data_IF_042096770921
#
_entry.id   IF_042096770921
#
_cell.length_a   1.000
_cell.length_b   1.000
_cell.length_c   1.000
_cell.angle_alpha   90.00
_cell.angle_beta   90.00
_cell.angle_gamma   90.00
#
_symmetry.space_group_name_H-M   'P 1'
#
loop_
_entity.id
_entity.type
_entity.pdbx_description
1 polymer ?
#
# COMPACT_ATOMS: atom_id res chain seq x y z
N UNK A 1 22.16 -13.31 13.28
CA UNK A 1 21.24 -12.26 12.57
C UNK A 1 20.15 -12.06 13.62
N UNK A 2 20.39 -11.88 14.35
CA UNK A 2 19.45 -11.29 15.35
C UNK A 2 18.01 -9.98 14.75
N UNK A 3 17.03 -10.18 14.61
CA UNK A 3 16.44 -9.02 14.71
C UNK A 3 16.00 -8.84 16.69
N UNK A 4 15.35 -7.29 16.65
CA UNK A 4 14.86 -6.79 17.74
C UNK A 4 13.96 -5.48 17.35
N UNK A 5 12.61 -5.74 17.74
CA UNK A 5 11.84 -4.88 18.00
C UNK A 5 12.67 -3.59 18.97
N UNK A 6 12.60 -2.15 18.52
CA UNK A 6 12.82 -0.85 18.71
C UNK A 6 11.98 -0.48 20.14
N UNK A 7 12.18 -0.71 20.91
CA UNK A 7 10.71 -0.40 22.23
C UNK A 7 10.44 1.15 22.22
N UNK A 8 9.53 1.33 21.91
CA UNK A 8 8.55 2.87 21.66
C UNK A 8 8.29 3.10 20.17
N UNK A 9 9.21 2.30 19.59
CA UNK A 9 9.09 2.74 17.96
C UNK A 9 8.30 2.35 16.63
N UNK A 10 8.18 1.08 17.08
CA UNK A 10 7.57 -0.13 15.88
C UNK A 10 8.17 0.10 15.18
N UNK A 11 9.53 -0.11 15.15
CA UNK A 11 10.16 -0.46 14.00
C UNK A 11 11.22 -2.12 14.76
N UNK A 12 11.51 -2.30 12.97
CA UNK A 12 12.32 -3.88 13.49
C UNK A 12 13.69 -3.63 13.00
N UNK A 13 14.43 -3.82 14.10
CA UNK A 13 16.02 -3.80 13.17
C UNK A 13 16.91 -4.76 13.13
N UNK A 14 17.69 -5.19 12.42
CA UNK A 14 18.29 -5.90 12.27
C UNK A 14 19.67 -5.81 13.49
N UNK A 15 19.77 -6.79 14.40
CA UNK A 15 21.08 -6.61 15.32
C UNK A 15 22.54 -7.59 14.64
N UNK A 16 23.55 -6.79 14.71
CA UNK A 16 24.53 -7.66 14.27
C UNK A 16 25.03 -8.63 15.60
N UNK A 17 24.46 -9.65 15.12
CA UNK A 17 25.70 -10.85 15.78
C UNK A 17 26.76 -11.08 14.44
N UNK A 18 27.89 -10.69 14.64
CA UNK A 18 29.11 -10.73 14.03
C UNK A 18 29.50 -11.84 13.05
N UNK A 19 28.39 -12.85 12.67
CA UNK A 19 28.66 -14.14 11.65
C UNK A 19 28.04 -14.10 10.38
N UNK A 20 27.51 -12.75 9.99
CA UNK A 20 27.58 -13.35 8.45
C UNK A 20 27.41 -11.67 7.85
N UNK A 21 27.72 -11.73 6.28
CA UNK A 21 28.42 -10.49 5.60
C UNK A 21 27.28 -9.30 4.95
N UNK A 22 26.10 -10.18 5.12
CA UNK A 22 24.38 -9.43 4.65
C UNK A 22 24.23 -8.11 6.15
N UNK A 23 25.17 -8.05 7.10
CA UNK A 23 24.85 -7.20 7.93
C UNK A 23 25.67 -5.63 7.68
N UNK A 24 26.54 -5.93 7.08
CA UNK A 24 27.08 -4.57 6.68
C UNK A 24 26.20 -4.27 5.32
N UNK A 25 25.72 -4.91 4.26
CA UNK A 25 24.93 -4.03 3.17
C UNK A 25 23.70 -3.34 3.76
N UNK A 26 23.07 -4.06 4.75
CA UNK A 26 21.74 -3.91 4.83
C UNK A 26 22.07 -1.87 6.04
N UNK A 27 22.88 -1.96 7.02
CA UNK A 27 23.35 -0.73 7.28
C UNK A 27 23.49 0.59 6.62
N UNK A 28 24.33 0.09 5.62
CA UNK A 28 24.69 0.89 4.00
C UNK A 28 23.93 1.44 3.36
N UNK A 29 22.80 0.37 3.61
CA UNK A 29 21.24 0.62 2.58
C UNK A 29 20.40 1.44 3.48
N UNK A 30 20.38 1.15 4.78
CA UNK A 30 19.58 2.44 5.91
C UNK A 30 20.02 3.63 6.12
N UNK A 31 21.44 4.14 6.07
CA UNK A 31 22.26 5.16 6.03
C UNK A 31 21.34 6.47 4.97
N UNK A 32 21.22 6.34 3.69
CA UNK A 32 20.81 7.14 2.68
C UNK A 32 19.50 7.96 2.96
N UNK A 33 18.55 6.45 4.63
CA UNK A 33 17.50 6.97 4.24
C UNK A 33 17.49 7.62 5.69
N UNK A 34 17.95 7.54 6.94
CA UNK A 34 18.43 8.19 8.26
C UNK A 34 18.93 9.48 8.12
N UNK A 35 19.78 9.78 6.75
CA UNK A 35 20.33 10.75 6.37
C UNK A 35 18.99 11.75 6.10
N UNK A 36 18.26 11.16 4.82
CA UNK A 36 16.89 12.05 4.09
C UNK A 36 15.94 12.13 5.38
N UNK A 37 15.87 11.46 6.52
CA UNK A 37 15.04 11.84 7.03
C UNK A 37 14.82 12.82 8.26
N UNK A 38 16.18 13.47 8.13
CA UNK A 38 17.02 14.21 8.97
C UNK A 38 17.45 15.31 8.10
N UNK A 39 16.81 15.61 7.35
CA UNK A 39 16.89 16.41 6.00
C UNK A 39 15.88 17.36 6.26
N UNK A 40 16.15 18.74 6.74
CA UNK A 40 15.19 19.44 6.67
C UNK A 40 14.21 19.91 4.87
N UNK A 41 15.85 20.09 4.32
CA UNK A 41 15.25 19.73 2.54
C UNK A 41 14.15 18.48 1.95
N UNK A 42 14.87 17.16 2.68
CA UNK A 42 14.38 16.66 2.27
C UNK A 42 12.67 16.85 2.67
N UNK A 43 12.09 16.85 4.05
CA UNK A 43 10.76 16.98 4.59
C UNK A 43 10.37 18.20 3.72
N UNK A 44 10.99 19.22 3.97
CA UNK A 44 10.31 20.26 2.98
C UNK A 44 9.88 19.93 1.67
N UNK A 45 10.64 18.93 1.07
CA UNK A 45 10.65 18.49 -0.53
C UNK A 45 9.41 17.55 -0.49
N UNK A 46 9.06 16.83 0.55
CA UNK A 46 7.81 15.94 0.72
C UNK A 46 6.97 16.37 1.31
N UNK A 47 6.95 17.73 2.38
CA UNK A 47 5.68 18.38 2.30
C UNK A 47 5.31 19.14 1.27
N UNK A 48 5.63 19.48 1.06
CA UNK A 48 5.09 20.47 -0.57
C UNK A 48 4.55 19.38 -1.34
N UNK A 49 5.24 18.49 -1.78
CA UNK A 49 4.46 17.27 -2.40
C UNK A 49 3.55 16.94 -1.89
N UNK A 50 3.04 16.63 -0.40
CA UNK A 50 1.20 16.08 0.39
C UNK A 50 0.66 17.16 0.32
N UNK A 51 1.26 18.91 0.42
CA UNK A 51 0.18 19.65 0.34
C UNK A 51 -0.17 19.80 -1.16
N UNK A 52 0.30 19.40 -2.15
CA UNK A 52 -0.10 19.33 -4.01
C UNK A 52 -1.09 18.28 -4.13
N UNK A 53 -0.67 17.17 -3.55
CA UNK A 53 -0.98 15.92 -3.29
C UNK A 53 -2.60 15.50 -2.70
N UNK A 54 -3.09 16.83 -1.73
CA UNK A 54 -4.23 16.84 -0.76
C UNK A 54 -5.04 18.20 -1.25
N UNK A 55 -4.28 18.93 -2.20
CA UNK A 55 -4.73 20.23 -2.52
C UNK A 55 -4.34 20.09 -4.17
N UNK A 56 -5.18 19.32 -5.45
CA UNK A 56 -4.50 19.30 -6.13
C UNK A 56 -5.65 20.25 -7.70
N UNK A 57 -4.75 20.99 -8.35
CA UNK A 57 -5.69 21.58 -9.49
C UNK A 57 -5.39 20.54 -10.38
N UNK A 58 -6.27 21.04 -11.85
CA UNK A 58 -6.35 19.82 -12.71
C UNK A 58 -5.23 19.44 -13.45
N UNK A 59 -4.17 19.96 -13.57
CA UNK A 59 -3.19 19.87 -14.33
C UNK A 59 -1.94 18.80 -13.25
N UNK A 60 -2.25 18.98 -11.71
CA UNK A 60 -1.95 18.04 -10.55
C UNK A 60 -2.59 16.68 -10.44
N UNK A 61 -3.80 17.10 -10.96
CA UNK A 61 -4.84 15.39 -11.35
C UNK A 61 -4.49 14.64 -12.64
N UNK A 62 -4.29 15.92 -13.31
CA UNK A 62 -3.91 14.55 -14.81
C UNK A 62 -2.55 14.54 -14.59
N UNK A 63 -1.36 14.90 -13.86
CA UNK A 63 -0.30 14.46 -13.35
C UNK A 63 -0.13 13.25 -12.72
N UNK A 64 -0.98 13.27 -11.14
CA UNK A 64 -1.07 12.06 -10.84
C UNK A 64 -1.61 10.98 -11.57
N UNK A 65 -2.87 10.78 -12.62
CA UNK A 65 -3.46 9.88 -13.29
C UNK A 65 -2.45 9.69 -13.96
N UNK A 66 -1.24 10.51 -14.72
CA UNK A 66 -0.33 10.15 -15.78
C UNK A 66 0.89 9.09 -15.29
N UNK A 67 1.19 9.74 -14.18
CA UNK A 67 2.41 9.04 -12.85
C UNK A 67 2.02 7.73 -12.41
N UNK A 68 0.42 7.23 -12.33
CA UNK A 68 -0.04 6.20 -12.03
C UNK A 68 -0.17 5.26 -12.82
N UNK A 69 -0.58 5.68 -14.20
CA UNK A 69 -0.48 4.24 -15.08
C UNK A 69 0.67 4.70 -15.80
N UNK A 70 1.85 5.08 -15.49
CA UNK A 70 3.23 4.57 -15.36
C UNK A 70 4.07 3.63 -14.69
N UNK A 71 3.47 3.94 -13.62
CA UNK A 71 3.77 3.34 -12.45
C UNK A 71 3.53 1.69 -12.75
N UNK A 72 1.97 1.53 -12.85
CA UNK A 72 1.56 0.01 -13.26
C UNK A 72 1.88 -0.12 -14.28
N UNK A 73 2.12 0.47 -15.88
CA UNK A 73 2.88 0.00 -16.66
C UNK A 73 4.44 -0.50 -16.24
N UNK A 74 4.92 -0.15 -15.14
CA UNK A 74 6.69 0.01 -15.05
C UNK A 74 6.50 -1.83 -14.09
N UNK A 75 5.20 -1.82 -13.55
CA UNK A 75 5.08 -2.91 -12.76
C UNK A 75 4.71 -4.24 -13.17
N UNK A 76 3.48 -3.89 -13.98
CA UNK A 76 3.25 -5.12 -15.31
C UNK A 76 3.76 -5.35 -16.23
N UNK A 77 4.71 -4.42 -16.47
CA UNK A 77 6.43 -5.39 -17.13
C UNK A 77 7.15 -6.15 -16.95
N UNK A 78 7.41 -5.99 -15.66
CA UNK A 78 8.09 -6.65 -15.01
C UNK A 78 7.60 -7.78 -14.30
N UNK A 79 6.31 -8.15 -14.02
CA UNK A 79 5.69 -8.82 -13.01
C UNK A 79 4.44 -9.50 -13.50
N UNK A 80 4.31 -9.31 -14.85
CA UNK A 80 3.18 -9.93 -15.95
C UNK A 80 1.20 -9.72 -14.69
N UNK A 81 1.58 -9.04 -13.55
CA UNK A 81 0.62 -8.79 -12.50
C UNK A 81 -1.02 -8.74 -13.00
N UNK A 82 -0.92 -7.70 -13.73
CA UNK A 82 -2.12 -7.19 -14.63
C UNK A 82 -3.04 -7.86 -15.67
N UNK A 83 -2.37 -8.79 -16.25
CA UNK A 83 -2.99 -9.57 -17.32
C UNK A 83 -3.19 -10.82 -16.77
N UNK A 84 -4.68 -11.04 -16.71
CA UNK A 84 -5.22 -11.85 -15.38
C UNK A 84 -5.16 -13.25 -16.23
N UNK A 85 -5.55 -13.25 -17.94
CA UNK A 85 -5.39 -14.21 -18.55
C UNK A 85 -4.31 -15.37 -17.87
N UNK A 86 -2.64 -15.30 -17.78
CA UNK A 86 -1.72 -15.73 -17.20
C UNK A 86 -1.87 -16.76 -15.60
N UNK A 87 -3.17 -15.89 -15.34
CA UNK A 87 -3.54 -16.74 -13.54
C UNK A 87 -4.02 -18.12 -13.73
N UNK A 88 -3.07 -19.19 -13.35
CA UNK A 88 -3.42 -20.32 -13.11
C UNK A 88 -5.47 -20.61 -13.14
N UNK A 89 -5.36 -19.96 -12.15
CA UNK A 89 -6.73 -20.00 -11.47
C UNK A 89 -7.75 -20.14 -13.09
N UNK A 90 -7.27 -19.22 -14.02
CA UNK A 90 -8.01 -18.79 -15.53
C UNK A 90 -8.13 -19.78 -16.22
N UNK A 91 -7.11 -20.60 -16.33
CA UNK A 91 -6.85 -21.94 -17.12
C UNK A 91 -8.03 -22.72 -16.92
N UNK A 92 -8.15 -23.25 -15.48
CA UNK A 92 -9.29 -23.81 -14.89
C UNK A 92 -11.00 -23.22 -14.78
N UNK A 93 -11.17 -22.24 -15.25
CA UNK A 93 -12.43 -21.76 -14.57
C UNK A 93 -13.44 -21.43 -16.05
N UNK A 94 -14.38 -21.69 -15.77
CA UNK A 94 -15.35 -21.68 -17.11
C UNK A 94 -15.68 -20.35 -17.32
N UNK A 95 -15.86 -20.15 -18.83
CA UNK A 95 -15.99 -18.98 -19.69
C UNK A 95 -17.27 -17.91 -19.13
N UNK A 96 -18.30 -18.73 -18.40
CA UNK A 96 -19.27 -18.06 -17.95
C UNK A 96 -19.05 -17.37 -16.41
N UNK A 97 -17.89 -17.67 -15.82
CA UNK A 97 -17.09 -17.06 -14.53
C UNK A 97 -16.58 -15.87 -15.06
N UNK A 98 -16.89 -14.89 -15.73
CA UNK A 98 -16.45 -13.75 -16.30
C UNK A 98 -14.92 -13.17 -15.71
N UNK A 99 -14.18 -13.28 -15.86
CA UNK A 99 -12.80 -12.65 -14.97
C UNK A 99 -13.40 -10.79 -15.06
N UNK A 100 -12.64 -10.75 -13.54
CA UNK A 100 -13.08 -9.17 -12.73
C UNK A 100 -11.98 -8.66 -12.41
N UNK A 101 -11.91 -7.57 -11.97
CA UNK A 101 -10.79 -6.86 -11.36
C UNK A 101 -11.75 -6.37 -10.32
N UNK A 102 -11.29 -5.96 -9.29
CA UNK A 102 -11.72 -4.62 -7.91
C UNK A 102 -11.09 -3.97 -7.72
N UNK A 103 -10.65 -2.81 -8.20
CA UNK A 103 -9.66 -1.79 -7.92
C UNK A 103 -10.48 -1.24 -6.63
N UNK A 104 -9.59 -0.65 -5.16
CA UNK A 104 -10.37 -0.32 -4.02
C UNK A 104 -9.20 1.07 -4.10
N UNK A 105 -9.68 2.31 -3.33
CA UNK A 105 -8.96 3.39 -3.60
C UNK A 105 -8.40 3.21 -4.93
N UNK A 106 -9.26 3.81 -5.76
CA UNK A 106 -9.29 3.58 -7.47
C UNK A 106 -8.82 5.19 -7.53
N UNK A 107 -9.34 6.67 -7.60
CA UNK A 107 -8.70 7.26 -8.24
C UNK A 107 -7.22 7.92 -7.72
N UNK A 108 -6.69 8.26 -8.66
CA UNK A 108 -7.38 9.13 -10.30
C UNK A 108 -7.77 7.89 -11.26
N UNK A 109 -7.32 6.25 -10.88
CA UNK A 109 -7.98 5.32 -12.08
C UNK A 109 -6.79 4.97 -13.01
N UNK A 110 -5.62 5.74 -12.56
CA UNK A 110 -4.01 4.75 -13.31
C UNK A 110 -3.87 3.57 -13.92
N UNK A 111 -4.31 2.77 -12.02
CA UNK A 111 -3.74 1.45 -12.12
C UNK A 111 -4.85 0.75 -13.07
N UNK A 112 -6.08 1.32 -12.47
CA UNK A 112 -7.69 0.46 -12.84
C UNK A 112 -7.42 0.65 -14.96
N UNK A 113 -6.99 1.89 -15.54
CA UNK A 113 -6.92 1.85 -17.13
C UNK A 113 -5.62 0.93 -17.29
N UNK A 114 -4.58 0.70 -16.72
CA UNK A 114 -3.61 -0.41 -17.26
C UNK A 114 -4.27 -1.82 -17.10
N UNK A 115 -4.87 -2.10 -16.06
CA UNK A 115 -5.79 -3.30 -15.84
C UNK A 115 -6.45 -3.51 -16.62
N UNK A 116 -7.41 -2.82 -17.39
CA UNK A 116 -8.70 -2.76 -18.22
C UNK A 116 -7.63 -3.09 -19.70
N UNK A 117 -6.88 -2.55 -20.18
CA UNK A 117 -6.32 -2.52 -21.53
C UNK A 117 -5.62 -3.83 -20.93
N UNK A 118 -5.47 -4.38 -20.08
CA UNK A 118 -4.31 -5.35 -20.13
C UNK A 118 -5.78 -6.73 -20.18
N UNK A 119 -6.95 -6.48 -20.23
CA UNK A 119 -8.03 -7.66 -20.03
C UNK A 119 -9.20 -7.14 -20.67
N UNK A 120 -9.59 -7.40 -21.85
CA UNK A 120 -10.73 -6.79 -22.90
C UNK A 120 -11.53 -7.14 -22.63
N UNK A 121 -12.07 -8.50 -21.60
CA UNK A 121 -13.05 -9.20 -21.79
C UNK A 121 -13.23 -9.25 -20.18
N UNK A 122 -12.45 -8.36 -19.37
CA UNK A 122 -12.90 -8.45 -17.70
C UNK A 122 -13.77 -7.15 -17.10
N UNK A 123 -14.64 -7.83 -16.52
CA UNK A 123 -15.21 -6.45 -15.57
C UNK A 123 -14.37 -5.80 -14.74
N UNK A 124 -14.13 -4.04 -14.64
CA UNK A 124 -14.01 -3.24 -13.55
C UNK A 124 -15.03 -3.26 -12.46
N UNK A 125 -14.52 -3.35 -11.11
CA UNK A 125 -15.13 -2.42 -10.16
C UNK A 125 -14.53 -1.84 -9.19
N UNK A 126 -14.97 -0.86 -9.26
CA UNK A 126 -14.03 0.27 -8.58
C UNK A 126 -14.68 0.97 -7.28
N UNK A 127 -14.14 1.10 -5.81
CA UNK A 127 -14.38 1.96 -5.11
C UNK A 127 -13.10 2.74 -4.52
N UNK A 128 -13.75 3.87 -4.89
CA UNK A 128 -13.19 5.12 -4.25
C UNK A 128 -13.87 6.29 -3.32
N UNK A 129 -13.70 7.21 -2.86
CA UNK A 129 -14.23 8.18 -2.21
C UNK A 129 -14.76 9.02 -3.28
N UNK A 130 -16.15 9.69 -2.51
CA UNK A 130 -16.40 10.48 -3.31
C UNK A 130 -15.70 12.08 -3.30
N UNK A 131 -15.92 12.86 -4.36
CA UNK A 131 -15.02 14.09 -4.17
C UNK A 131 -15.22 14.97 -3.14
N UNK A 132 -16.49 14.98 -3.07
CA UNK A 132 -16.86 15.86 -1.43
C UNK A 132 -16.96 15.02 -0.82
N UNK A 133 -16.81 15.03 0.96
CA UNK A 133 -15.71 16.04 1.09
C UNK A 133 -14.76 15.50 1.49
N UNK A 134 -13.66 15.22 0.33
CA UNK A 134 -12.41 15.09 0.45
C UNK A 134 -11.69 13.77 -0.31
N UNK A 135 -12.10 13.18 -1.40
CA UNK A 135 -12.08 12.30 -2.57
C UNK A 135 -11.22 12.92 -3.97
N UNK A 136 -10.59 11.70 -3.92
CA UNK A 136 -9.85 12.48 -5.50
C UNK A 136 -11.04 12.82 -6.44
N UNK A 137 -10.89 13.57 -8.29
CA UNK A 137 -11.80 12.95 -8.84
C UNK A 137 -11.63 12.21 -10.05
N UNK A 138 -12.30 11.50 -10.19
CA UNK A 138 -11.88 9.97 -11.20
C UNK A 138 -11.43 10.54 -12.20
N UNK A 139 -10.44 10.47 -13.12
CA UNK A 139 -10.02 10.03 -14.24
C UNK A 139 -10.10 9.37 -15.49
N UNK A 140 -10.66 8.09 -15.01
CA UNK A 140 -10.77 6.86 -15.70
C UNK A 140 -12.59 7.18 -15.94
N UNK A 141 -12.57 7.04 -17.25
CA UNK A 141 -13.84 7.15 -17.85
C UNK A 141 -14.72 5.77 -18.44
N UNK A 142 -15.49 5.14 -17.95
CA UNK A 142 -16.45 3.89 -18.09
C UNK A 142 -16.40 3.83 -19.80
N UNK A 143 -16.80 4.45 -20.22
CA UNK A 143 -16.99 4.84 -21.73
C UNK A 143 -16.48 4.78 -22.77
N UNK A 144 -14.83 4.65 -22.56
CA UNK A 144 -13.76 4.80 -23.01
C UNK A 144 -13.20 3.41 -23.54
N UNK A 145 -14.21 2.16 -22.53
CA UNK A 145 -13.81 1.29 -22.49
C UNK A 145 -14.53 0.22 -23.68
N UNK A 146 -14.46 -0.91 -23.88
CA UNK A 146 -15.52 -2.01 -24.25
C UNK A 146 -15.98 -2.91 -23.32
N UNK A 147 -15.17 -2.75 -22.10
CA UNK A 147 -15.55 -3.51 -20.89
C UNK A 147 -16.33 -3.17 -19.47
N UNK A 148 -17.20 -4.11 -18.82
CA UNK A 148 -18.11 -3.78 -17.87
C UNK A 148 -17.35 -2.85 -17.18
N UNK A 149 -17.29 -1.58 -17.26
CA UNK A 149 -16.63 -0.86 -16.01
C UNK A 149 -17.28 -0.24 -15.00
N UNK A 150 -17.82 -0.57 -13.83
CA UNK A 150 -18.13 -0.26 -12.82
C UNK A 150 -17.63 1.33 -11.65
N UNK A 151 -18.24 1.97 -11.60
CA UNK A 151 -17.23 2.50 -10.20
C UNK A 151 -18.50 3.21 -9.07
N UNK A 152 -17.93 2.36 -8.05
CA UNK A 152 -19.20 2.68 -6.73
C UNK A 152 -18.16 3.82 -5.72
N UNK A 153 -18.65 5.22 -5.68
CA UNK A 153 -18.07 6.20 -4.53
C UNK A 153 -19.10 5.03 -3.52
N UNK A 154 -17.79 5.12 -2.55
CA UNK A 154 -17.99 4.41 -0.92
C UNK A 154 -16.96 5.40 -0.16
N UNK A 155 -17.60 5.37 1.20
CA UNK A 155 -16.71 6.58 2.01
C UNK A 155 -15.47 5.11 2.42
N UNK A 156 -14.38 5.38 1.76
CA UNK A 156 -13.37 4.79 1.86
C UNK A 156 -12.29 5.29 3.28
N UNK A 157 -12.59 6.05 3.69
CA UNK A 157 -12.17 6.67 4.69
C UNK A 157 -12.27 5.96 6.62
N UNK A 158 -13.62 4.79 6.13
CA UNK A 158 -13.78 3.89 7.01
C UNK A 158 -12.88 2.85 6.85
N UNK A 159 -12.58 2.35 5.62
CA UNK A 159 -11.90 1.60 4.98
C UNK A 159 -10.28 2.14 4.58
N UNK A 160 -9.96 3.10 5.00
CA UNK A 160 -8.99 3.79 5.04
C UNK A 160 -7.85 3.18 5.88
N UNK A 161 -7.72 2.64 7.26
CA UNK A 161 -7.30 1.07 7.91
C UNK A 161 -7.09 0.14 6.89
N UNK A 162 -5.67 0.09 6.72
CA UNK A 162 -4.72 -1.28 5.57
C UNK A 162 -5.48 -2.66 5.79
N UNK A 163 -5.99 -2.74 6.95
CA UNK A 163 -6.80 -3.73 6.85
C UNK A 163 -8.37 -3.98 6.70
N UNK A 164 -8.92 -2.98 6.50
CA UNK A 164 -10.11 -3.09 6.10
C UNK A 164 -10.15 -3.01 4.46
N UNK A 165 -8.89 -2.49 3.37
CA UNK A 165 -8.65 -2.71 2.17
C UNK A 165 -8.43 -4.57 1.94
N UNK A 166 -7.52 -4.98 2.94
CA UNK A 166 -7.15 -6.40 3.19
C UNK A 166 -7.90 -7.00 3.19
N UNK A 167 -8.77 -6.47 4.34
CA UNK A 167 -10.64 -8.17 4.86
C UNK A 167 -11.34 -7.87 3.09
N UNK A 168 -11.83 -7.12 2.86
CA UNK A 168 -12.07 -6.86 1.62
C UNK A 168 -11.36 -7.50 0.49
N UNK A 169 -10.18 -7.49 0.02
CA UNK A 169 -9.47 -7.91 -1.08
C UNK A 169 -9.23 -9.76 -0.74
N UNK A 170 -8.74 -9.83 0.56
CA UNK A 170 -8.38 -11.44 1.15
C UNK A 170 -9.77 -12.17 0.60
N UNK A 171 -11.15 -11.42 1.14
CA UNK A 171 -12.98 -12.02 0.98
C UNK A 171 -13.56 -11.92 -0.22
N UNK A 172 -12.91 -11.22 -1.11
CA UNK A 172 -13.48 -10.96 -2.29
C UNK A 172 -12.25 -12.09 -3.58
N UNK A 173 -10.98 -11.87 -3.38
CA UNK A 173 -10.24 -12.66 -4.15
C UNK A 173 -10.13 -14.21 -4.62
N UNK A 174 -11.05 -14.98 -5.61
CA UNK A 174 -11.18 -16.29 -6.17
C UNK A 174 -9.85 -17.00 -5.90
N UNK A 175 -9.81 -18.46 -5.31
CA UNK A 175 -8.52 -19.35 -5.17
C UNK A 175 -7.93 -18.90 -6.16
N UNK A 176 -6.64 -19.06 -6.43
CA UNK A 176 -5.45 -18.96 -7.17
C UNK A 176 -5.40 -17.42 -7.98
N UNK A 177 -6.29 -16.38 -7.73
CA UNK A 177 -6.50 -15.04 -8.08
C UNK A 177 -4.76 -14.37 -7.43
N UNK A 178 -4.77 -12.91 -7.63
CA UNK A 178 -3.77 -11.99 -6.90
C UNK A 178 -4.13 -10.93 -6.48
N UNK A 179 -3.22 -10.37 -5.74
CA UNK A 179 -3.21 -8.81 -5.30
C UNK A 179 -2.73 -8.30 -4.87
N UNK A 180 -2.69 -7.11 -5.50
CA UNK A 180 -1.11 -5.53 -5.29
C UNK A 180 -1.32 -4.89 -4.51
N UNK A 181 -0.69 -5.03 -3.41
CA UNK A 181 -1.08 -4.01 -1.99
C UNK A 181 -0.20 -3.39 -2.21
N UNK A 182 -0.27 -1.73 -2.34
CA UNK A 182 0.76 -1.02 -2.05
C UNK A 182 1.49 -0.96 -0.44
N UNK A 183 2.46 -0.90 -0.11
CA UNK A 183 2.66 -0.56 1.59
C UNK A 183 4.11 0.26 1.43
N UNK A 184 3.77 0.68 2.79
CA UNK A 184 5.18 1.61 3.54
C UNK A 184 5.81 1.41 4.15
N UNK A 185 6.86 1.77 4.49
CA UNK A 185 8.01 1.45 5.76
C UNK A 185 8.29 0.36 5.64
N UNK A 186 8.85 -0.64 4.42
CA UNK A 186 8.86 -1.97 4.62
C UNK A 186 9.79 -2.58 6.10
N UNK A 187 10.68 -1.46 6.72
CA UNK A 187 11.03 -2.31 8.03
C UNK A 187 10.18 -1.84 9.48
N UNK A 188 9.12 -1.27 9.41
CA UNK A 188 7.90 -1.21 10.57
C UNK A 188 7.57 -2.52 10.67
N UNK A 189 6.90 -2.95 12.03
CA UNK A 189 6.31 -4.13 12.03
C UNK A 189 4.87 -4.21 11.56
N UNK A 190 3.63 -3.28 11.24
CA UNK A 190 2.69 -3.57 10.61
C UNK A 190 2.70 -3.73 8.82
N UNK A 191 3.87 -3.26 8.51
CA UNK A 191 4.44 -3.79 7.03
C UNK A 191 4.51 -5.42 6.88
N UNK A 192 5.49 -5.86 8.47
CA UNK A 192 6.15 -7.31 8.62
C UNK A 192 4.86 -8.31 8.90
N UNK A 193 3.74 -7.68 9.79
CA UNK A 193 3.03 -8.73 10.08
C UNK A 193 2.00 -8.76 8.07
N UNK A 194 1.58 -7.69 7.89
CA UNK A 194 1.20 -7.64 6.47
C UNK A 194 1.81 -8.91 5.53
N UNK A 195 2.91 -8.80 5.32
CA UNK A 195 3.90 -9.69 5.01
C UNK A 195 4.20 -10.93 4.70
N UNK A 196 4.09 -10.91 6.13
CA UNK A 196 3.91 -12.43 7.11
C UNK A 196 2.82 -13.22 6.40
N UNK A 197 1.54 -12.78 7.01
CA UNK A 197 0.75 -13.12 6.93
C UNK A 197 -0.07 -13.44 5.50
N UNK A 198 0.20 -12.57 4.74
CA UNK A 198 0.26 -12.92 2.75
C UNK A 198 1.17 -13.70 2.23
N UNK A 199 2.02 -14.07 2.82
CA UNK A 199 3.04 -15.29 2.38
C UNK A 199 2.74 -16.45 2.87
N UNK A 200 1.91 -16.90 4.27
CA UNK A 200 1.54 -18.04 4.25
C UNK A 200 0.38 -18.57 3.28
N UNK A 201 -0.50 -18.12 2.80
CA UNK A 201 -1.01 -18.42 1.63
C UNK A 201 -1.07 -17.92 0.39
N UNK A 202 -0.12 -17.27 0.18
CA UNK A 202 -0.50 -16.81 -1.41
C UNK A 202 1.48 -17.06 -1.27
N UNK A 203 1.69 -16.61 -3.22
CA UNK A 203 3.33 -16.58 -3.29
C UNK A 203 3.63 -14.90 -3.78
N UNK A 204 4.36 -14.64 -2.82
CA UNK A 204 4.54 -13.05 -2.03
C UNK A 204 6.07 -12.67 -3.14
N UNK A 205 5.90 -11.68 -3.91
CA UNK A 205 6.78 -10.91 -4.33
C UNK A 205 6.87 -9.25 -3.86
N UNK A 206 8.09 -8.62 -4.30
CA UNK A 206 7.86 -6.91 -4.16
C UNK A 206 8.70 -6.46 -5.28
N UNK A 207 7.74 -5.41 -5.21
CA UNK A 207 8.37 -4.27 -6.31
C UNK A 207 8.53 -2.68 -6.11
N UNK A 208 9.56 -2.43 -6.59
CA UNK A 208 9.54 -0.81 -6.29
C UNK A 208 10.16 -0.32 -7.43
N UNK A 209 8.57 0.67 -7.78
CA UNK A 209 8.72 1.64 -9.29
C UNK A 209 10.32 2.47 -8.90
N UNK A 210 10.86 2.55 -10.77
CA UNK A 210 12.07 3.46 -10.67
C UNK A 210 11.80 4.37 -10.86
N UNK A 211 11.04 4.48 -11.71
CA UNK A 211 10.85 6.41 -11.92
C UNK A 211 9.81 7.11 -10.68
N UNK A 212 8.78 7.17 -10.74
CA UNK A 212 7.62 7.58 -10.23
C UNK A 212 8.01 7.35 -8.65
N UNK A 213 7.96 8.11 -7.52
CA UNK A 213 7.77 7.94 -6.23
C UNK A 213 9.15 7.04 -5.46
N UNK A 214 10.12 6.72 -6.80
CA UNK A 214 11.59 6.69 -6.06
C UNK A 214 12.25 6.73 -5.04
N UNK A 215 11.97 7.54 -4.29
CA UNK A 215 12.69 8.35 -3.61
C UNK A 215 11.77 7.94 -2.03
N UNK A 216 10.49 8.19 -2.50
CA UNK A 216 9.30 7.34 -1.30
C UNK A 216 9.57 6.06 -0.57
N UNK A 217 8.89 5.47 0.60
CA UNK A 217 9.40 4.12 1.77
C UNK A 217 8.09 3.50 0.93
N UNK A 218 7.53 4.14 0.01
CA UNK A 218 6.00 3.33 -0.65
C UNK A 218 6.88 2.09 -1.61
N UNK A 219 6.04 1.17 -1.59
CA UNK A 219 6.60 -0.33 -2.68
C UNK A 219 4.98 -1.06 -2.64
N UNK A 220 5.21 -2.09 -3.64
CA UNK A 220 3.67 -3.10 -4.11
C UNK A 220 4.28 -4.67 -3.49
N UNK A 221 3.49 -5.31 -2.75
CA UNK A 221 3.55 -6.64 -2.65
C UNK A 221 2.75 -7.07 -3.62
N UNK A 222 3.01 -7.99 -4.29
CA UNK A 222 1.91 -8.65 -5.41
C UNK A 222 1.81 -10.51 -4.78
N UNK A 223 1.37 -10.66 -4.73
CA UNK A 223 0.42 -11.79 -3.74
C UNK A 223 -0.35 -12.57 -4.61
N UNK A 224 0.56 -13.66 -5.31
CA UNK A 224 -0.29 -14.31 -6.41
C UNK A 224 -0.22 -16.32 -6.03
N UNK A 225 -1.56 -16.82 -6.81
CA UNK A 225 -1.94 -17.93 -6.66
C UNK A 225 -2.66 -18.19 -4.78
N UNK A 226 -3.33 -16.85 -5.05
CA UNK A 226 -4.16 -16.99 -3.25
C UNK A 226 -4.94 -17.69 -2.94
N UNK A 227 -4.93 -18.58 -1.72
CA UNK A 227 -5.69 -19.55 -1.09
C UNK A 227 -6.61 -19.06 -0.58
N UNK A 228 -7.27 -18.07 -0.58
CA UNK A 228 -8.52 -17.10 -0.16
C UNK A 228 -9.47 -17.96 0.81
N UNK A 229 -9.53 -19.14 0.54
CA UNK A 229 -10.50 -20.53 1.51
C UNK A 229 -9.82 -20.90 2.63
N UNK A 230 -8.65 -21.22 2.30
CA UNK A 230 -7.72 -21.97 3.32
C UNK A 230 -7.75 -21.62 4.95
N UNK A 231 -7.99 -22.09 5.45
CA UNK A 231 -7.72 -22.02 7.29
C UNK A 231 -7.31 -20.48 7.70
N UNK A 232 -5.99 -20.30 7.06
CA UNK A 232 -5.19 -19.07 7.62
C UNK A 232 -5.93 -17.83 6.84
N UNK A 233 -6.17 -17.74 5.56
CA UNK A 233 -7.08 -16.52 5.14
C UNK A 233 -7.87 -16.30 5.95
N UNK A 234 -8.82 -17.58 6.30
CA UNK A 234 -9.80 -17.68 6.81
C UNK A 234 -9.39 -16.46 8.01
N UNK A 235 -8.72 -16.69 9.05
CA UNK A 235 -8.26 -16.74 10.39
C UNK A 235 -8.04 -15.16 10.06
N UNK A 236 -7.11 -15.25 9.28
CA UNK A 236 -6.51 -13.55 8.87
C UNK A 236 -7.49 -12.93 9.06
N UNK A 237 -8.66 -12.73 7.80
CA UNK A 237 -9.70 -12.27 7.14
C UNK A 237 -10.63 -11.86 8.77
N UNK A 238 -10.83 -12.82 9.74
CA UNK A 238 -11.46 -12.64 10.80
C UNK A 238 -10.69 -12.11 11.82
N UNK A 239 -9.63 -11.91 12.36
CA UNK A 239 -8.43 -10.87 12.89
C UNK A 239 -8.59 -9.71 12.51
N UNK A 240 -8.57 -9.28 11.48
CA UNK A 240 -8.73 -7.98 10.71
C UNK A 240 -9.85 -7.51 10.54
N UNK A 241 -11.34 -7.88 10.72
CA UNK A 241 -12.76 -7.69 10.83
C UNK A 241 -12.84 -7.14 12.31
N UNK A 242 -12.30 -8.21 13.71
CA UNK A 242 -12.09 -7.74 15.13
C UNK A 242 -11.39 -7.02 15.12
N UNK A 243 -10.23 -6.84 14.37
CA UNK A 243 -9.53 -5.54 14.73
C UNK A 243 -10.06 -4.25 14.40
N UNK A 244 -10.48 -4.26 12.88
CA UNK A 244 -10.75 -3.40 12.49
C UNK A 244 -12.14 -2.68 13.15
N UNK A 245 -13.37 -3.47 13.46
CA UNK A 245 -14.47 -3.43 14.84
C UNK A 245 -13.95 -2.30 15.82
N UNK A 246 -13.18 -3.04 16.72
CA UNK A 246 -12.26 -2.74 18.09
C UNK A 246 -12.04 -1.19 17.56
N UNK A 247 -11.35 -0.95 16.73
CA UNK A 247 -10.79 0.51 16.77
C UNK A 247 -11.39 1.39 15.94
N UNK A 248 -12.73 1.33 15.16
CA UNK A 248 -13.60 2.04 14.56
C UNK A 248 -14.51 2.29 14.99
N UNK A 249 -15.30 0.77 15.83
CA UNK A 249 -17.14 1.01 15.86
C UNK A 249 -16.53 1.28 17.63
N UNK A 250 -15.83 0.18 18.25
CA UNK A 250 -15.90 -0.21 19.83
C UNK A 250 -15.07 1.05 20.72
N UNK A 251 -14.70 2.31 20.15
CA UNK A 251 -14.50 3.38 20.98
C UNK A 251 -14.89 3.81 22.53
N UNK A 252 -15.83 2.81 23.30
CA UNK A 252 -15.60 2.92 24.64
C UNK A 252 -15.18 2.18 25.74
N UNK A 253 -14.64 2.66 26.79
CA UNK A 253 -13.86 1.09 27.72
C UNK A 253 -13.48 0.41 27.56
N UNK A 254 -12.17 0.07 27.17
CA UNK A 254 -11.46 -1.16 27.62
C UNK A 254 -10.78 -0.75 29.13
N UNK A 255 -11.61 -1.19 29.69
CA UNK A 255 -11.00 -1.40 31.06
C UNK A 255 -9.81 -2.41 30.88
N UNK A 256 -8.42 -2.48 31.52
CA UNK A 256 -7.47 -2.79 31.29
C UNK A 256 -8.01 -4.31 31.73
N UNK A 257 -8.51 -5.53 31.36
CA UNK A 257 -8.59 -6.68 31.70
C UNK A 257 -7.47 -7.46 31.81
N UNK A 258 -7.24 -7.88 33.19
CA UNK A 258 -5.74 -8.56 33.48
C UNK A 258 -5.65 -9.72 33.36
N UNK A 259 -6.54 -10.27 32.35
CA UNK A 259 -6.67 -11.96 31.76
C UNK A 259 -6.66 -12.37 29.98
N UNK A 260 -6.29 -11.25 29.21
CA UNK A 260 -5.78 -11.80 28.08
C UNK A 260 -4.11 -12.17 27.98
N UNK A 261 -3.81 -12.56 26.49
CA UNK A 261 -2.36 -13.22 26.64
C UNK A 261 -1.57 -12.43 26.49
N UNK A 262 -0.46 -11.92 27.17
CA UNK A 262 0.63 -11.01 26.95
C UNK A 262 1.22 -10.75 25.77
N UNK A 263 0.66 -11.26 24.70
CA UNK A 263 1.30 -10.69 23.45
C UNK A 263 0.25 -9.75 22.36
N UNK A 264 -0.82 -9.89 23.32
CA UNK A 264 -1.89 -8.81 22.25
C UNK A 264 -2.11 -7.56 23.17
N UNK A 265 -1.53 -7.15 24.22
CA UNK A 265 -1.25 -6.02 24.93
C UNK A 265 -1.06 -4.70 24.48
N UNK A 266 -1.36 -4.37 22.98
CA UNK A 266 -1.72 -3.21 23.12
C UNK A 266 -2.83 -3.19 21.86
N UNK A 267 -3.58 -4.49 21.64
CA UNK A 267 -4.70 -4.43 21.08
C UNK A 267 -4.47 -4.29 19.35
N UNK A 268 -3.64 -3.70 18.82
CA UNK A 268 -3.27 -3.29 17.60
C UNK A 268 -2.55 -4.28 16.69
N UNK A 269 -2.32 -5.55 17.29
CA UNK A 269 -1.28 -6.66 16.51
C UNK A 269 -2.45 -7.17 15.28
N UNK A 270 -2.20 -7.46 14.25
CA UNK A 270 -2.66 -8.00 12.87
C UNK A 270 -2.71 -9.89 12.42
N UNK A 271 -1.78 -10.34 13.77
CA UNK A 271 -1.70 -11.32 13.99
C UNK A 271 -2.25 -11.85 15.19
N UNK A 272 -2.86 -13.17 15.73
CA UNK A 272 -2.72 -13.37 17.08
C UNK A 272 -1.95 -14.46 17.46
N UNK A 273 -1.12 -14.34 18.90
CA UNK A 273 -0.39 -15.81 19.73
C UNK A 273 0.81 -15.49 18.82
N UNK A 274 1.34 -14.94 18.22
CA UNK A 274 2.60 -14.51 17.93
C UNK A 274 3.42 -13.04 18.04
N UNK A 275 4.47 -12.72 18.74
CA UNK A 275 4.92 -11.76 19.26
C UNK A 275 5.91 -11.52 17.86
N UNK A 276 6.55 -10.50 17.52
CA UNK A 276 7.44 -9.77 16.97
C UNK A 276 8.79 -11.16 16.49
N UNK A 277 9.22 -11.28 18.22
CA UNK A 277 10.02 -12.85 17.94
C UNK A 277 10.14 -13.84 17.16
N UNK A 278 8.68 -14.20 18.00
CA UNK A 278 8.03 -15.80 17.08
C UNK A 278 8.11 -15.18 15.40
N UNK A 279 7.56 -14.56 15.06
CA UNK A 279 7.49 -13.39 13.35
C UNK A 279 9.02 -13.72 12.31
N UNK A 280 9.78 -13.15 13.20
CA UNK A 280 11.11 -12.81 13.00
C UNK A 280 11.74 -14.37 13.18
N UNK A 281 11.45 -15.11 13.86
CA UNK A 281 12.23 -16.91 13.76
C UNK A 281 11.59 -17.65 12.38
N UNK A 282 10.68 -17.33 12.56
CA UNK A 282 9.71 -17.87 11.04
C UNK A 282 9.94 -17.12 10.10
N UNK A 283 9.75 -16.18 9.68
CA UNK A 283 9.82 -15.59 8.08
C UNK A 283 11.03 -14.44 8.05
N UNK A 284 11.98 -13.87 8.94
CA UNK A 284 13.16 -13.05 9.35
C UNK A 284 13.84 -13.30 8.11
N UNK A 285 14.28 -14.36 7.46
CA UNK A 285 15.14 -14.77 6.62
C UNK A 285 14.18 -14.38 5.50
N UNK A 286 13.35 -15.04 5.25
CA UNK A 286 12.34 -14.83 3.89
C UNK A 286 11.93 -13.53 3.67
N UNK A 287 11.69 -12.65 4.91
CA UNK A 287 11.56 -10.55 4.98
C UNK A 287 12.90 -10.37 3.99
N UNK A 288 13.78 -10.79 4.84
CA UNK A 288 15.02 -10.24 4.61
C UNK A 288 15.47 -10.25 2.66
N UNK A 289 15.49 -11.53 2.19
CA UNK A 289 15.29 -11.51 0.85
C UNK A 289 14.66 -11.36 -0.16
N UNK A 290 13.30 -11.02 0.23
CA UNK A 290 12.32 -10.28 -0.32
C UNK A 290 12.04 -8.54 -0.35
N UNK A 291 13.23 -8.25 1.00
CA UNK A 291 13.07 -6.60 0.88
C UNK A 291 14.37 -6.02 0.52
N UNK A 292 15.52 -7.08 0.13
CA UNK A 292 16.79 -6.75 -0.03
C UNK A 292 16.87 -5.60 -1.49
N UNK A 293 16.18 -5.78 -2.53
CA UNK A 293 16.04 -5.45 -3.98
C UNK A 293 15.39 -4.03 -3.64
N UNK A 294 14.26 -3.89 -2.48
CA UNK A 294 13.40 -2.86 -2.26
C UNK A 294 14.21 -1.76 -2.02
N UNK A 295 14.96 -1.94 -0.68
CA UNK A 295 16.24 -1.47 0.05
C UNK A 295 17.32 -0.25 -0.86
N UNK A 296 17.66 -1.48 -1.65
CA UNK A 296 18.91 -1.30 -2.48
C UNK A 296 18.30 0.10 -3.92
N UNK A 297 17.43 -0.34 -4.11
CA UNK A 297 16.43 0.36 -5.32
C UNK A 297 15.49 1.69 -4.45
N UNK A 298 15.27 1.89 -3.79
CA UNK A 298 15.24 3.21 -2.63
C UNK A 298 16.28 4.17 -2.05
N UNK A 299 17.41 2.75 -1.79
CA UNK A 299 18.83 3.64 -1.09
C UNK A 299 19.46 4.49 -2.54
N UNK A 300 19.67 3.84 -3.57
CA UNK A 300 20.11 4.23 -5.14
C UNK A 300 19.12 5.90 -5.09
N UNK A 301 17.73 5.68 -4.89
CA UNK A 301 16.86 7.18 -5.27
C UNK A 301 17.03 8.01 -4.55
N UNK A 302 17.29 7.95 -3.40
CA UNK A 302 17.91 8.65 -2.41
C UNK A 302 19.28 9.50 -2.45
N UNK A 303 19.92 8.78 -2.23
CA UNK A 303 21.19 9.31 -2.43
C UNK A 303 21.29 9.98 -4.43
N UNK A 304 20.42 9.62 -4.87
CA UNK A 304 20.38 10.90 -5.92
C UNK A 304 18.98 11.75 -6.22
N UNK A 305 18.98 11.55 -4.98
CA UNK A 305 17.48 13.01 -5.04
C UNK A 305 17.73 14.18 -5.10
N UNK A 306 17.08 15.23 -5.83
CA UNK A 306 17.68 16.74 -6.02
C UNK A 306 17.70 17.91 -4.96
N UNK A 307 16.87 16.93 -3.66
CA UNK A 307 17.17 17.88 -2.35
C UNK A 307 18.70 17.71 -1.48
N UNK A 308 19.66 16.39 -1.71
CA UNK A 308 20.94 16.35 -1.74
C UNK A 308 22.20 17.49 -2.70
N UNK A 309 21.43 17.84 -3.66
CA UNK A 309 22.32 18.79 -4.20
C UNK A 309 21.94 20.45 -3.87
N UNK A 310 20.79 20.27 -3.34
CA UNK A 310 20.43 21.37 -2.61
C UNK A 310 20.87 21.88 -1.51
N UNK A 311 21.40 21.29 -0.56
CA UNK A 311 22.18 21.27 0.50
C UNK A 311 23.99 22.22 -0.08
N UNK A 312 24.30 22.22 -1.09
CA UNK A 312 25.24 22.56 -2.00
C UNK A 312 24.91 24.02 -2.53
N UNK A 313 23.63 24.97 -2.32
CA UNK A 313 23.46 26.04 -2.78
C UNK A 313 21.84 26.52 -2.73
N UNK A 314 22.60 27.93 -2.04
CA UNK A 314 21.12 28.37 -1.34
C UNK A 314 20.72 29.09 -2.60
N UNK A 315 19.13 30.03 -2.38
CA UNK A 315 18.87 30.74 -2.95
C UNK A 315 17.23 31.23 -4.00
N UNK A 316 16.88 31.72 -3.57
CA UNK A 316 16.04 32.45 -4.73
C UNK A 316 14.22 32.01 -5.41
N UNK A 317 12.97 32.41 -4.70
CA UNK A 317 11.82 33.25 -5.42
C UNK A 317 11.50 32.20 -6.43
N UNK A 318 9.94 32.26 -6.75
CA UNK A 318 8.97 32.85 -6.02
C UNK A 318 7.85 32.88 -7.14
N UNK A 319 6.50 32.42 -6.76
CA UNK A 319 5.08 32.94 -7.45
C UNK A 319 4.71 32.16 -8.47
N UNK A 320 3.51 32.28 -8.95
CA UNK A 320 1.95 32.84 -8.23
C UNK A 320 0.59 32.23 -9.72
N UNK A 321 -0.11 32.47 -9.48
CA UNK A 321 -1.51 31.99 -8.48
C UNK A 321 -2.75 31.98 -8.90
N UNK A 322 -3.44 31.63 -8.34
CA UNK A 322 -5.47 31.78 -8.53
C UNK A 322 -5.29 30.91 -9.78
N UNK A 323 -7.34 30.37 -9.93
CA UNK A 323 -8.06 30.65 -8.72
C UNK A 323 -10.07 30.35 -9.44
N UNK A 324 -10.34 29.37 -9.08
CA UNK A 324 -12.02 29.27 -9.54
C UNK A 324 -13.15 28.25 -9.29
N UNK A 325 -14.28 29.07 -9.02
CA UNK A 325 -15.48 27.79 -8.40
C UNK A 325 -16.12 27.23 -9.82
N UNK A 326 -17.26 26.28 -10.14
CA UNK A 326 -18.40 26.27 -8.71
C UNK A 326 -18.95 25.06 -9.29
N UNK A 327 -19.59 24.49 -7.97
CA UNK A 327 -20.84 23.53 -8.27
C UNK A 327 -21.48 22.21 -8.47
N UNK A 328 -22.14 21.79 -7.97
CA UNK A 328 -22.75 20.40 -8.28
C UNK A 328 -24.11 19.43 -8.35
N UNK A 329 -24.27 18.75 -8.47
CA UNK A 329 -25.23 17.57 -8.74
C UNK A 329 -25.23 16.40 -8.82
N UNK A 330 -25.44 15.31 -7.13
CA UNK A 330 -26.45 14.36 -7.33
C UNK A 330 -27.06 13.62 -8.53
N UNK A 331 -27.17 12.04 -8.11
CA UNK A 331 -27.40 11.10 -6.62
C UNK A 331 -27.26 9.70 -7.59
N UNK A 332 -27.00 8.96 -6.21
CA UNK A 332 -28.10 7.64 -5.99
C UNK A 332 -27.37 6.26 -6.89
N UNK A 333 -27.50 5.08 -6.28
CA UNK A 333 -26.55 4.00 -5.50
C UNK A 333 -27.18 2.83 -6.67
N UNK A 334 -26.22 1.70 -6.57
CA UNK A 334 -26.25 0.12 -6.99
C UNK A 334 -25.46 -0.53 -6.41
N UNK A 335 -25.19 -1.48 -5.86
CA UNK A 335 -23.75 -1.99 -5.36
C UNK A 335 -23.61 -3.51 -6.01
N UNK A 336 -22.85 -4.03 -6.13
CA UNK A 336 -22.58 -4.80 -6.81
C UNK A 336 -21.13 -5.76 -6.22
N UNK A 337 -20.91 -7.13 -6.19
CA UNK A 337 -19.88 -8.71 -5.35
C UNK A 337 -19.04 -8.14 -6.95
N UNK A 338 -17.53 -8.06 -6.65
CA UNK A 338 -16.23 -8.72 -7.66
C UNK A 338 -15.42 -8.81 -7.23
N UNK A 339 -14.26 -9.47 -7.71
CA UNK A 339 -13.02 -10.20 -7.63
C UNK A 339 -12.25 -9.23 -7.67
N UNK A 340 -10.56 -9.34 -7.11
CA UNK A 340 -9.42 -8.02 -7.32
C UNK A 340 -8.26 -8.67 -8.12
N UNK A 341 -7.91 -7.62 -8.81
CA UNK A 341 -6.39 -7.02 -8.65
C UNK A 341 -6.68 -5.80 -7.71
N UNK A 342 -6.04 -5.83 -6.31
CA UNK A 342 -6.53 -4.70 -5.42
C UNK A 342 -5.44 -3.80 -5.95
N UNK A 343 -5.49 -2.24 -6.24
CA UNK A 343 -4.64 -1.72 -6.32
C UNK A 343 -4.98 0.30 -5.27
N UNK A 344 -4.36 -0.35 -3.96
CA UNK A 344 -4.24 0.82 -2.98
C UNK A 344 -3.58 1.77 -3.53
N UNK A 345 -4.19 3.41 -4.02
CA UNK A 345 -3.81 4.24 -3.72
C UNK A 345 -4.62 5.50 -2.77
N UNK A 346 -4.58 5.49 -1.67
CA UNK A 346 -4.82 6.39 -0.48
C UNK A 346 -4.20 7.12 -0.33
N UNK A 347 -4.18 8.40 -0.63
CA UNK A 347 -3.37 9.53 0.34
C UNK A 347 -4.23 10.48 0.97
N UNK A 348 -4.55 10.43 2.28
CA UNK A 348 -3.73 11.48 3.15
C UNK A 348 -3.76 10.62 4.82
N UNK A 349 -3.13 11.42 5.49
CA UNK A 349 -2.91 11.47 6.83
C UNK A 349 -2.33 10.35 7.70
N UNK A 350 -1.33 10.11 7.13
CA UNK A 350 -0.37 9.65 8.66
C UNK A 350 0.44 10.91 9.48
N UNK A 351 0.53 11.53 10.53
CA UNK A 351 0.43 12.55 11.02
C UNK A 351 2.07 12.19 11.35
N UNK A 352 2.61 10.83 11.46
CA UNK A 352 3.46 10.24 11.75
C UNK A 352 4.98 9.70 10.35
N UNK A 353 5.14 10.37 9.96
CA UNK A 353 6.34 10.87 8.90
C UNK A 353 7.58 11.23 9.44
N UNK A 354 7.10 11.85 10.76
CA UNK A 354 8.10 12.40 12.17
C UNK A 354 8.11 11.47 13.04
N UNK A 355 10.02 10.96 12.80
CA UNK A 355 10.29 10.24 14.50
C UNK A 355 9.34 11.41 15.63
N UNK A 356 9.41 10.48 16.46
CA UNK A 356 8.73 11.45 17.85
C UNK A 356 10.11 11.69 18.01
N UNK A 357 10.24 13.09 18.68
CA UNK A 357 11.56 13.63 19.20
C UNK A 357 12.84 13.19 20.22
N UNK A 358 13.36 12.14 19.99
CA UNK A 358 14.35 11.65 21.18
C UNK A 358 14.76 12.85 22.27
N UNK A 359 13.54 12.99 23.36
CA UNK A 359 14.40 13.97 24.57
C UNK A 359 14.56 12.66 25.58
#
# INVERSE_FOLDING_TARGET
MRYRSVAGSGHICAHQDGRHDNSRSLAELDAPRREGWQSNEAESHFATQREVADNPDDEAKMGFFNMARRVAQELNKVTKVMDISRQRVRQTTPVEDAPAILDLCMAPGGFSTIAVEANPTAGLSALTLSPEPGGHAVTLRPEDYSNDVVIEPADVTLLAAERAQLVVAVARVRRGGTLVVLLHHLETWNTCQVMYVLNQFSRVRLFKPRAAHATRSSFYLVAEDVESESPKAKAAVQRWKALWRRLTLDRESVEIGTGGDVDDADGMNMISGENVDDVLGKFGRRRLHLSLHIWQAHARALRKAPWNKRAAGDGERGGAAAGGRERLSSREELGIRKTNVFTGMYWPRSQDDRWPTCC
#
